data_IF_265182996464
#
_entry.id   IF_265182996464
#
_cell.length_a   1.000
_cell.length_b   1.000
_cell.length_c   1.000
_cell.angle_alpha   90.00
_cell.angle_beta   90.00
_cell.angle_gamma   90.00
#
_symmetry.space_group_name_H-M   'P 1'
#
loop_
_entity.id
_entity.type
_entity.pdbx_description
1 polymer ?
#
# COMPACT_ATOMS: atom_id res chain seq x y z
N UNK A 1 -27.78 -29.08 -26.93
CA UNK A 1 -27.89 -28.69 -25.88
C UNK A 1 -27.39 -27.47 -25.57
N UNK A 2 -28.20 -25.69 -25.87
CA UNK A 2 -27.25 -24.91 -25.07
C UNK A 2 -27.45 -24.39 -23.97
N UNK A 3 -26.33 -24.35 -23.28
CA UNK A 3 -26.12 -23.89 -21.68
C UNK A 3 -26.54 -22.28 -21.90
N UNK A 4 -27.53 -21.90 -21.44
CA UNK A 4 -28.11 -20.54 -21.30
C UNK A 4 -27.90 -20.06 -19.98
N UNK A 5 -26.31 -19.14 -19.59
CA UNK A 5 -26.07 -18.67 -18.67
C UNK A 5 -26.95 -17.56 -18.61
N UNK A 6 -27.67 -17.80 -17.30
CA UNK A 6 -28.38 -16.76 -16.93
C UNK A 6 -27.87 -15.67 -16.19
N UNK A 7 -27.50 -14.47 -16.78
CA UNK A 7 -27.67 -12.90 -16.55
C UNK A 7 -28.41 -12.77 -15.30
N UNK A 8 -28.26 -12.76 -14.10
CA UNK A 8 -28.82 -12.72 -13.04
C UNK A 8 -28.06 -11.40 -12.65
N UNK A 9 -28.95 -9.93 -12.81
CA UNK A 9 -28.26 -9.08 -12.33
C UNK A 9 -27.17 -8.84 -11.17
N UNK A 10 -26.21 -8.83 -11.17
CA UNK A 10 -25.49 -8.65 -9.85
C UNK A 10 -26.15 -7.17 -9.06
N UNK A 11 -26.65 -6.95 -8.59
CA UNK A 11 -27.33 -6.18 -7.29
C UNK A 11 -25.67 -5.50 -6.92
N UNK A 12 -25.73 -4.67 -7.38
CA UNK A 12 -24.60 -3.31 -7.31
C UNK A 12 -24.73 -2.96 -5.92
N UNK A 13 -24.45 -3.52 -4.64
CA UNK A 13 -24.79 -2.85 -3.37
C UNK A 13 -23.58 -1.44 -3.67
N UNK A 14 -24.27 -0.35 -3.60
CA UNK A 14 -23.28 0.48 -3.37
C UNK A 14 -21.84 0.25 -2.37
N UNK A 15 -20.82 0.27 -2.60
CA UNK A 15 -20.05 -0.09 -1.72
C UNK A 15 -19.45 0.49 -0.84
N UNK A 16 -19.55 -0.06 0.75
CA UNK A 16 -19.36 0.44 1.94
C UNK A 16 -18.49 1.86 2.20
N UNK A 17 -18.56 2.81 1.75
CA UNK A 17 -17.32 3.90 1.72
C UNK A 17 -16.05 3.68 2.90
N UNK A 18 -16.28 2.78 3.97
CA UNK A 18 -15.76 2.31 4.53
C UNK A 18 -14.92 0.75 4.37
N UNK A 19 -15.32 0.34 3.08
CA UNK A 19 -14.64 -1.07 2.95
C UNK A 19 -13.41 -0.63 2.35
N UNK A 20 -12.32 -1.27 2.73
CA UNK A 20 -10.91 -1.58 2.00
C UNK A 20 -10.96 -1.66 0.47
N UNK A 21 -10.32 -0.96 -0.30
CA UNK A 21 -10.47 -1.30 -1.98
C UNK A 21 -8.74 -2.05 -1.96
N UNK A 22 -9.29 -2.96 -3.13
CA UNK A 22 -8.47 -4.13 -3.40
C UNK A 22 -7.64 -3.13 -4.63
N UNK A 23 -6.60 -2.81 -4.76
CA UNK A 23 -5.65 -2.28 -5.70
C UNK A 23 -4.14 -3.30 -5.88
N UNK A 24 -4.21 -3.87 -7.08
CA UNK A 24 -3.06 -4.25 -7.49
C UNK A 24 -1.66 -3.60 -7.61
N UNK A 25 -0.43 -3.98 -7.96
CA UNK A 25 0.92 -3.61 -7.67
C UNK A 25 1.19 -4.12 -8.97
N UNK A 26 1.59 -2.79 -10.11
CA UNK A 26 0.98 -3.70 -11.76
C UNK A 26 3.01 -4.55 -12.44
N UNK A 27 2.31 -5.93 -12.82
CA UNK A 27 2.82 -6.45 -13.42
C UNK A 27 3.35 -7.85 -12.30
N UNK A 28 2.57 -7.60 -11.28
CA UNK A 28 2.96 -8.72 -9.62
C UNK A 28 1.61 -9.49 -9.77
N UNK A 29 1.86 -10.19 -8.65
CA UNK A 29 0.46 -10.77 -7.83
C UNK A 29 0.23 -10.46 -6.53
N UNK A 30 1.18 -9.33 -6.33
CA UNK A 30 0.98 -8.74 -5.13
C UNK A 30 -0.18 -7.58 -5.23
N UNK A 31 -0.89 -7.13 -4.55
CA UNK A 31 -1.76 -6.37 -3.80
C UNK A 31 -1.99 -6.09 -2.68
N UNK A 32 -2.67 -4.73 -2.50
CA UNK A 32 -3.09 -4.23 -1.01
C UNK A 32 -4.82 -4.33 -1.13
N UNK A 33 -5.45 -4.39 0.19
CA UNK A 33 -6.18 -3.88 0.65
C UNK A 33 -6.46 -2.76 1.13
N UNK A 34 -6.50 -1.44 0.12
CA UNK A 34 -6.36 -0.23 1.21
C UNK A 34 -7.57 0.39 1.79
N UNK A 35 -7.08 1.23 2.83
CA UNK A 35 -8.20 2.30 3.22
C UNK A 35 -7.75 3.63 3.39
N UNK A 36 -7.90 4.60 2.71
CA UNK A 36 -7.29 6.46 3.45
C UNK A 36 -8.49 6.55 4.38
N UNK A 37 -7.74 6.93 5.48
CA UNK A 37 -8.52 7.13 6.71
C UNK A 37 -8.63 8.37 6.75
N UNK A 38 -8.65 10.17 6.07
CA UNK A 38 -8.69 11.33 5.63
C UNK A 38 -7.89 11.57 4.58
N UNK A 39 -8.66 12.58 4.07
CA UNK A 39 -8.12 13.35 2.27
C UNK A 39 -7.58 14.23 3.50
N UNK A 40 -6.09 14.90 2.54
CA UNK A 40 -5.03 15.77 3.25
C UNK A 40 -4.27 16.16 1.98
N UNK A 41 -3.46 17.20 2.20
CA UNK A 41 -2.54 17.63 1.18
C UNK A 41 -1.99 16.71 0.54
N UNK A 42 -2.25 16.89 -1.05
CA UNK A 42 -1.16 15.75 -1.85
C UNK A 42 0.49 15.42 -1.83
N UNK A 43 0.83 16.00 -1.59
CA UNK A 43 2.24 16.75 -1.65
C UNK A 43 3.30 15.87 -0.75
N UNK A 44 3.23 16.09 0.37
CA UNK A 44 3.55 15.08 1.63
C UNK A 44 4.07 13.55 1.18
N UNK A 45 2.60 13.14 1.30
CA UNK A 45 2.18 11.63 1.09
C UNK A 45 3.23 11.12 -0.04
N UNK A 46 3.27 11.77 -1.32
CA UNK A 46 3.69 11.61 -2.36
C UNK A 46 5.16 11.50 -2.55
N UNK A 47 5.62 12.50 -1.53
CA UNK A 47 7.23 12.22 -1.53
C UNK A 47 7.41 11.68 -0.50
N UNK A 48 6.97 11.38 0.51
CA UNK A 48 7.24 10.34 1.35
C UNK A 48 7.07 8.59 0.59
N UNK A 49 5.90 8.50 -0.31
CA UNK A 49 6.32 6.75 -0.75
C UNK A 49 6.64 7.05 -1.77
N UNK A 50 7.68 8.38 -2.69
CA UNK A 50 8.36 8.41 -3.78
C UNK A 50 9.86 8.26 -2.84
N UNK A 51 10.01 8.60 -2.27
CA UNK A 51 11.37 8.38 -1.51
C UNK A 51 11.58 6.71 -0.39
N UNK A 52 10.29 6.26 -0.06
CA UNK A 52 10.77 4.77 0.54
C UNK A 52 10.89 3.99 -0.62
N UNK A 53 10.31 4.06 -2.08
CA UNK A 53 10.21 3.58 -3.02
C UNK A 53 11.76 3.14 -3.68
N UNK A 54 12.65 4.76 -3.46
CA UNK A 54 13.96 4.43 -3.71
C UNK A 54 14.63 4.18 -2.90
N UNK A 55 14.37 4.26 -1.99
CA UNK A 55 14.89 3.72 -0.31
C UNK A 55 14.91 2.09 -1.01
N UNK A 56 14.04 1.59 -1.19
CA UNK A 56 13.62 0.09 -1.22
C UNK A 56 14.58 -0.51 -2.55
N UNK A 57 14.41 -0.07 -3.69
CA UNK A 57 14.74 -0.03 -4.82
C UNK A 57 16.57 0.08 -4.68
N UNK A 58 16.70 0.84 -3.43
CA UNK A 58 18.63 1.22 -3.26
C UNK A 58 18.82 -0.07 -2.73
N UNK A 59 18.23 -0.63 -2.05
CA UNK A 59 18.77 -1.98 -1.39
C UNK A 59 18.68 -3.18 -2.42
N UNK A 60 17.35 -3.29 -3.18
CA UNK A 60 17.66 -4.24 -4.07
C UNK A 60 18.46 -4.40 -4.60
N UNK A 61 18.52 -3.15 -5.67
CA UNK A 61 19.78 -2.94 -6.54
C UNK A 61 21.50 -3.42 -5.81
N UNK A 62 21.38 -2.77 -4.53
CA UNK A 62 22.36 -3.13 -3.72
C UNK A 62 22.65 -4.79 -3.25
N UNK A 63 21.95 -5.47 -2.96
CA UNK A 63 21.75 -6.75 -1.94
C UNK A 63 20.78 -7.75 -2.86
N UNK A 64 20.46 -7.52 -3.55
CA UNK A 64 19.12 -8.26 -3.89
C UNK A 64 17.71 -8.20 -3.53
N UNK A 65 17.00 -8.98 -4.17
CA UNK A 65 15.37 -9.65 -3.28
C UNK A 65 15.72 -10.19 -2.49
N UNK A 66 15.42 -9.75 -1.24
CA UNK A 66 15.51 -10.92 0.12
C UNK A 66 14.75 -10.32 0.99
N UNK A 67 14.94 -11.58 2.54
CA UNK A 67 14.00 -11.15 3.59
C UNK A 67 13.87 -10.16 3.69
N UNK A 68 12.88 -9.29 4.41
CA UNK A 68 12.47 -8.04 4.86
C UNK A 68 13.18 -8.47 6.57
N UNK A 69 14.65 -8.11 7.23
CA UNK A 69 14.85 -8.64 8.55
C UNK A 69 13.91 -8.10 9.74
N UNK A 70 13.58 -8.87 10.85
CA UNK A 70 12.45 -8.58 11.54
C UNK A 70 11.42 -8.57 10.91
N UNK A 71 11.04 -9.04 9.33
CA UNK A 71 9.32 -8.58 9.11
C UNK A 71 9.43 -6.69 8.99
N UNK A 72 9.66 -6.47 9.50
CA UNK A 72 9.29 -4.57 9.63
C UNK A 72 10.06 -3.57 8.45
N UNK A 73 9.35 -2.93 8.09
CA UNK A 73 10.16 -1.81 7.04
C UNK A 73 9.46 -0.67 7.41
N UNK A 74 10.25 0.74 7.99
CA UNK A 74 9.89 1.92 8.57
C UNK A 74 10.51 2.91 7.78
N UNK A 75 10.20 3.90 7.27
CA UNK A 75 10.82 4.55 6.29
C UNK A 75 10.38 5.92 6.97
N UNK A 76 11.10 7.30 7.23
CA UNK A 76 10.25 8.75 8.13
C UNK A 76 11.13 9.39 7.31
N UNK A 77 10.07 10.60 7.03
CA UNK A 77 10.48 11.97 6.47
C UNK A 77 9.84 13.01 7.09
N UNK A 78 10.31 14.30 7.27
CA UNK A 78 9.93 14.86 8.22
C UNK A 78 10.69 16.01 6.85
N UNK A 79 9.81 17.01 6.73
CA UNK A 79 9.55 18.91 6.67
C UNK A 79 9.37 19.46 7.67
N UNK A 80 9.39 20.65 6.59
CA UNK A 80 8.99 22.26 8.27
C UNK A 80 7.61 21.94 8.14
N UNK A 81 6.91 21.71 7.24
CA UNK A 81 5.48 21.19 7.47
C UNK A 81 4.53 20.08 8.58
N UNK A 82 5.37 19.34 8.35
CA UNK A 82 4.89 17.75 8.18
C UNK A 82 5.91 16.67 8.85
N UNK A 83 5.78 15.76 9.46
CA UNK A 83 6.32 14.54 9.66
C UNK A 83 5.17 13.10 9.39
N UNK A 84 6.06 12.55 8.72
CA UNK A 84 4.98 11.50 7.92
C UNK A 84 6.33 10.08 7.53
N UNK A 85 5.54 8.84 8.36
CA UNK A 85 5.95 7.67 8.12
C UNK A 85 5.28 6.93 7.32
N UNK A 86 5.81 6.16 6.74
CA UNK A 86 5.42 4.75 6.18
C UNK A 86 5.74 3.62 7.09
N UNK A 87 4.86 2.73 7.38
CA UNK A 87 5.61 1.12 8.46
C UNK A 87 4.82 0.26 7.46
N UNK A 88 5.00 -0.87 7.48
CA UNK A 88 4.94 -2.36 7.56
C UNK A 88 5.65 -3.28 8.52
N UNK A 89 4.39 -4.43 8.69
CA UNK A 89 4.68 -5.48 9.15
C UNK A 89 4.44 -6.35 9.07
N UNK A 90 4.62 -8.10 9.04
CA UNK A 90 4.79 -8.88 8.59
C UNK A 90 3.08 -9.37 9.39
N UNK A 91 2.62 -10.25 8.58
CA UNK A 91 1.12 -10.98 9.50
C UNK A 91 1.46 -12.39 10.06
N UNK A 92 1.26 -12.51 11.17
CA UNK A 92 1.81 -13.70 11.53
C UNK A 92 2.97 -14.83 11.24
N UNK A 93 3.59 -13.79 11.50
CA UNK A 93 5.05 -14.28 10.78
C UNK A 93 5.27 -14.50 9.72
N UNK A 94 4.24 -14.56 8.52
CA UNK A 94 4.48 -14.67 6.94
C UNK A 94 5.65 -14.01 6.42
N UNK A 95 6.52 -14.67 6.38
CA UNK A 95 7.85 -12.89 6.28
C UNK A 95 8.03 -12.64 4.84
N UNK A 96 7.84 -11.21 4.65
CA UNK A 96 8.33 -10.88 3.44
C UNK A 96 9.28 -10.25 3.08
N UNK A 97 8.97 -10.01 1.63
CA UNK A 97 10.83 -9.47 1.18
C UNK A 97 10.65 -8.08 1.12
N UNK A 98 11.95 -7.62 0.69
CA UNK A 98 12.00 -5.95 0.19
C UNK A 98 11.03 -6.01 -1.31
N UNK A 99 10.64 -6.92 -2.61
CA UNK A 99 10.43 -6.78 -3.06
C UNK A 99 8.94 -6.77 -3.36
N UNK A 100 7.91 -7.52 -2.10
CA UNK A 100 6.42 -7.61 -1.60
C UNK A 100 6.40 -6.27 -1.30
N UNK A 101 7.20 -6.01 -0.39
CA UNK A 101 7.14 -3.93 0.28
C UNK A 101 6.97 -3.25 -0.78
N UNK A 102 7.87 -3.39 -1.95
CA UNK A 102 8.37 -2.30 -2.86
C UNK A 102 6.68 -2.51 -4.10
N UNK A 103 6.67 -3.68 -3.94
CA UNK A 103 4.82 -3.63 -5.14
C UNK A 103 3.78 -3.23 -4.13
N UNK A 104 3.57 -3.74 -2.69
CA UNK A 104 2.46 -2.83 -2.26
C UNK A 104 2.80 -1.44 -2.06
N UNK A 105 3.81 -0.98 -1.93
CA UNK A 105 3.93 0.64 -2.00
C UNK A 105 3.67 1.54 -3.07
N UNK A 106 3.87 0.71 -4.16
CA UNK A 106 3.52 0.53 -5.91
C UNK A 106 2.07 0.91 -5.68
N UNK A 107 1.49 0.10 -5.56
CA UNK A 107 0.16 -0.27 -5.09
C UNK A 107 -0.89 0.72 -4.59
N UNK A 108 -0.26 0.90 -3.69
CA UNK A 108 -0.72 1.80 -2.56
C UNK A 108 -0.90 3.27 -3.04
N UNK A 109 0.66 3.66 -3.76
CA UNK A 109 0.97 5.41 -4.66
C UNK A 109 -0.02 5.25 -5.79
N UNK A 110 0.11 4.38 -6.68
CA UNK A 110 -0.85 4.38 -7.64
C UNK A 110 -2.27 4.08 -7.53
N UNK A 111 -3.06 3.83 -6.62
CA UNK A 111 -4.12 4.33 -6.11
C UNK A 111 -4.33 4.78 -5.75
N UNK A 112 -3.33 6.06 -4.91
CA UNK A 112 -3.82 7.37 -4.60
C UNK A 112 -3.56 8.10 -5.49
N UNK A 113 -2.30 7.98 -6.72
CA UNK A 113 -2.53 9.25 -7.49
C UNK A 113 -3.67 9.03 -8.79
N UNK A 114 -4.17 7.54 -8.83
CA UNK A 114 -5.38 6.89 -9.76
C UNK A 114 -6.66 7.56 -9.41
N UNK A 115 -6.74 7.63 -7.80
CA UNK A 115 -8.24 8.33 -8.06
C UNK A 115 -7.86 9.42 -6.79
N UNK A 116 -7.01 10.14 -7.35
CA UNK A 116 -6.77 11.75 -6.00
C UNK A 116 -7.41 11.57 -4.96
N UNK A 117 -6.80 10.75 -4.21
CA UNK A 117 -7.55 10.49 -2.59
C UNK A 117 -5.85 10.12 -1.81
N UNK A 118 -5.34 11.34 -1.65
CA UNK A 118 -3.74 11.11 -1.16
C UNK A 118 -4.01 11.38 0.84
N UNK A 119 -3.27 10.60 1.53
CA UNK A 119 -3.54 11.20 3.08
C UNK A 119 -3.34 9.65 3.86
N UNK A 120 -3.19 9.81 5.39
CA UNK A 120 -3.09 8.62 6.14
C UNK A 120 -3.90 7.77 5.77
N UNK A 121 -3.12 6.25 5.66
CA UNK A 121 -3.93 5.30 5.35
C UNK A 121 -3.44 3.76 6.01
N UNK A 122 -4.48 3.04 5.85
CA UNK A 122 -4.22 1.47 6.70
C UNK A 122 -4.13 0.25 5.10
N UNK A 123 -3.52 -0.68 5.50
CA UNK A 123 -3.38 -1.61 3.91
C UNK A 123 -3.33 -2.78 4.49
N UNK A 124 -3.46 -3.72 4.12
CA UNK A 124 -3.68 -5.23 3.70
C UNK A 124 -1.98 -5.87 3.03
N UNK A 125 -1.26 -6.33 3.01
CA UNK A 125 -0.49 -6.83 1.87
C UNK A 125 -0.51 -8.26 1.75
N UNK A 126 -1.20 -8.37 0.36
CA UNK A 126 -1.30 -9.86 -0.12
C UNK A 126 -0.45 -10.24 -1.61
N UNK A 127 0.19 -11.15 -1.06
CA UNK A 127 0.91 -11.56 -2.12
C UNK A 127 0.64 -12.69 -2.40
N UNK A 128 0.40 -13.61 -4.29
CA UNK A 128 -0.30 -14.52 -4.65
C UNK A 128 -1.68 -14.70 -3.88
N UNK A 129 -2.22 -13.95 -3.35
CA UNK A 129 -3.75 -14.63 -2.33
C UNK A 129 -3.20 -15.12 -0.82
N UNK A 130 -2.05 -14.66 -0.30
CA UNK A 130 -2.39 -14.52 1.09
C UNK A 130 -1.82 -13.80 1.99
N UNK A 131 -2.29 -13.21 2.67
CA UNK A 131 -1.55 -12.28 3.77
C UNK A 131 -0.47 -12.48 3.88
N UNK A 132 0.20 -10.89 4.00
CA UNK A 132 2.04 -11.17 4.20
C UNK A 132 2.22 -10.06 5.16
N UNK A 133 1.39 -9.18 5.31
CA UNK A 133 1.58 -8.10 5.80
C UNK A 133 0.59 -7.38 6.20
N UNK A 134 0.81 -6.10 6.83
CA UNK A 134 0.16 -4.86 7.42
C UNK A 134 1.07 -3.94 7.11
N UNK A 135 0.43 -2.43 6.94
CA UNK A 135 1.32 -1.00 7.02
C UNK A 135 -0.06 0.04 6.91
N UNK A 136 0.62 1.54 7.27
CA UNK A 136 -0.11 2.18 7.52
C UNK A 136 1.23 2.71 7.06
N UNK A 137 -0.03 4.46 6.57
CA UNK A 137 0.89 5.86 6.04
C UNK A 137 0.15 6.91 7.50
N UNK A 138 1.51 7.30 8.50
CA UNK A 138 0.72 8.27 9.04
C UNK A 138 1.62 9.44 8.73
N UNK A 139 0.99 11.00 9.03
CA UNK A 139 1.38 12.47 9.10
C UNK A 139 0.62 12.75 9.91
N UNK A 140 1.74 13.44 10.36
CA UNK A 140 1.07 14.47 11.60
C UNK A 140 1.86 15.72 11.52
N UNK A 141 0.51 16.88 11.55
CA UNK A 141 1.32 18.52 10.93
C UNK A 141 2.26 18.68 12.20
N UNK A 142 3.82 19.21 10.99
CA UNK A 142 4.64 19.92 12.20
C UNK A 142 4.45 20.52 13.07
N UNK A 143 4.79 21.54 14.31
CA UNK A 143 4.48 22.93 14.40
C UNK A 143 4.90 23.74 13.80
N UNK A 144 3.96 24.80 13.42
CA UNK A 144 4.07 26.42 12.77
C UNK A 144 5.26 26.73 13.17
#
# INVERSE_FOLDING_TARGET
MLYQRSLTPRRFYGRDPTDPVIWWAPGTRTYVAIRVIRRMAPAAVMVLLHKALVDIQTHIARAGDGLLLNGIYIYDWQTSGADCEVYTINSNNHQQTWGVVRAALLAVSDYMLSNNVMGPATFTIYDAGTEVGQGTIEVTPGPW
#
